data_IF_009525093418
#
_entry.id   IF_009525093418
#
_cell.length_a   1.000
_cell.length_b   1.000
_cell.length_c   1.000
_cell.angle_alpha   90.00
_cell.angle_beta   90.00
_cell.angle_gamma   90.00
#
_symmetry.space_group_name_H-M   'P 1'
#
loop_
_entity.id
_entity.type
_entity.pdbx_description
1 polymer ?
#
# COMPACT_ATOMS: atom_id res chain seq x y z
N UNK A 1 22.04 10.75 11.18
CA UNK A 1 21.24 10.82 12.30
C UNK A 1 21.15 10.12 12.88
N UNK A 2 22.16 9.05 13.34
CA UNK A 2 22.42 8.18 14.43
C UNK A 2 23.27 8.79 15.50
N UNK A 3 24.30 9.38 15.27
CA UNK A 3 25.36 9.75 16.43
C UNK A 3 24.45 11.34 16.72
N UNK A 4 23.42 12.00 16.33
CA UNK A 4 22.75 13.03 16.33
C UNK A 4 21.91 12.84 17.97
N UNK A 5 20.90 11.40 17.59
CA UNK A 5 19.94 10.50 18.55
C UNK A 5 20.58 10.10 19.58
N UNK A 6 22.14 9.44 19.60
CA UNK A 6 22.70 9.26 20.74
C UNK A 6 23.24 10.56 21.42
N UNK A 7 23.65 11.70 20.74
CA UNK A 7 24.11 12.91 21.66
C UNK A 7 22.82 14.38 22.01
N UNK A 8 21.72 13.39 22.04
CA UNK A 8 20.34 14.04 22.49
C UNK A 8 19.68 15.20 21.22
N UNK A 9 19.84 14.87 19.97
CA UNK A 9 18.69 15.47 19.48
C UNK A 9 18.38 13.98 18.70
N UNK A 10 17.12 13.38 18.99
CA UNK A 10 16.45 12.31 18.54
C UNK A 10 16.33 12.63 17.22
N UNK A 11 16.54 11.91 16.01
CA UNK A 11 16.52 11.29 14.50
C UNK A 11 15.87 10.31 14.57
N UNK A 12 16.09 9.44 15.14
CA UNK A 12 15.80 7.87 15.16
C UNK A 12 15.20 7.04 16.25
N UNK A 13 15.56 5.95 16.25
CA UNK A 13 15.64 4.91 17.26
C UNK A 13 16.79 4.49 17.37
N UNK A 14 17.57 3.80 18.29
CA UNK A 14 18.25 3.02 19.24
C UNK A 14 17.88 2.17 20.33
N UNK A 15 17.89 1.31 19.60
CA UNK A 15 18.02 -0.24 20.65
C UNK A 15 18.68 -0.97 21.00
N UNK A 16 19.32 -0.74 21.93
CA UNK A 16 20.41 -1.79 22.12
C UNK A 16 19.72 -3.62 21.83
N UNK A 17 20.77 -3.75 21.68
CA UNK A 17 20.26 -5.53 21.38
C UNK A 17 21.71 -6.32 21.64
N UNK A 18 21.63 -7.30 22.48
CA UNK A 18 22.68 -7.99 22.63
C UNK A 18 23.49 -8.78 21.58
N UNK A 19 22.32 -9.28 20.14
CA UNK A 19 22.91 -10.25 19.46
C UNK A 19 22.12 -9.53 18.49
N UNK A 20 22.48 -7.82 18.43
CA UNK A 20 22.01 -7.43 16.63
C UNK A 20 22.97 -7.69 15.79
N UNK A 21 24.46 -8.38 16.20
CA UNK A 21 25.04 -8.59 14.60
C UNK A 21 24.40 -9.82 14.35
N UNK A 22 24.06 -10.50 14.82
CA UNK A 22 23.54 -12.06 14.49
C UNK A 22 22.27 -12.03 13.80
N UNK A 23 21.55 -10.66 14.12
CA UNK A 23 19.80 -10.63 13.64
C UNK A 23 20.00 -10.41 12.10
N UNK A 24 19.38 -11.33 11.37
CA UNK A 24 18.81 -10.99 9.60
C UNK A 24 17.69 -11.17 9.36
N UNK A 25 17.00 -9.87 8.49
CA UNK A 25 15.70 -10.50 8.04
C UNK A 25 15.62 -11.79 7.66
N UNK A 26 14.35 -12.65 8.27
CA UNK A 26 14.09 -13.92 7.70
C UNK A 26 12.95 -14.04 7.02
N UNK A 27 12.41 -14.77 6.06
CA UNK A 27 11.16 -15.05 5.74
C UNK A 27 10.11 -15.44 6.71
N UNK A 28 8.56 -15.56 6.19
CA UNK A 28 7.73 -16.33 7.28
C UNK A 28 7.17 -17.32 5.99
N UNK A 29 7.72 -18.26 6.10
CA UNK A 29 7.13 -19.48 5.07
C UNK A 29 6.22 -19.99 5.64
N UNK A 30 5.58 -19.97 7.17
CA UNK A 30 3.82 -20.02 7.92
C UNK A 30 2.74 -19.54 7.39
N UNK A 31 3.62 -18.04 6.52
CA UNK A 31 2.20 -17.44 6.15
C UNK A 31 1.55 -17.88 4.07
N UNK A 32 2.84 -18.95 3.72
CA UNK A 32 3.07 -19.26 2.44
C UNK A 32 1.47 -19.94 2.28
N UNK A 33 0.67 -20.69 3.21
CA UNK A 33 -0.29 -21.34 2.79
C UNK A 33 -1.73 -20.19 2.77
N UNK A 34 -1.62 -19.13 3.61
CA UNK A 34 -2.96 -18.27 3.45
C UNK A 34 -2.30 -17.40 1.89
N UNK A 35 -1.14 -17.16 1.56
CA UNK A 35 -1.06 -16.30 0.14
C UNK A 35 -1.42 -17.55 -0.86
N UNK A 36 -1.10 -18.70 -0.64
CA UNK A 36 -1.69 -19.85 -1.69
C UNK A 36 -3.01 -19.98 -1.83
N UNK A 37 -3.99 -20.03 -1.02
CA UNK A 37 -5.27 -20.26 -0.26
C UNK A 37 -6.00 -18.79 -1.17
N UNK A 38 -5.24 -17.58 -1.24
CA UNK A 38 -5.65 -16.41 -1.80
C UNK A 38 -5.63 -16.41 -3.49
N UNK A 39 -5.16 -17.37 -4.07
CA UNK A 39 -4.99 -17.28 -5.60
C UNK A 39 -6.20 -17.03 -6.19
N UNK A 40 -7.21 -17.27 -5.89
CA UNK A 40 -8.26 -17.12 -6.44
C UNK A 40 -8.81 -15.31 -6.68
N UNK A 41 -8.78 -14.83 -5.42
CA UNK A 41 -8.62 -13.44 -5.38
C UNK A 41 -7.60 -12.57 -6.32
N UNK A 42 -6.65 -13.03 -6.26
CA UNK A 42 -5.09 -12.64 -7.11
C UNK A 42 -5.67 -12.56 -8.82
N UNK A 43 -6.10 -13.71 -8.97
CA UNK A 43 -6.61 -14.14 -10.19
C UNK A 43 -7.71 -13.09 -10.99
N UNK A 44 -8.63 -12.52 -9.53
CA UNK A 44 -9.59 -12.27 -10.06
C UNK A 44 -9.39 -10.31 -10.42
N UNK A 45 -8.23 -9.89 -9.38
CA UNK A 45 -7.50 -8.61 -9.87
C UNK A 45 -7.05 -8.47 -10.89
N UNK A 46 -6.49 -9.24 -10.99
CA UNK A 46 -5.94 -9.30 -12.66
C UNK A 46 -6.63 -9.11 -13.64
N UNK A 47 -7.61 -10.13 -13.81
CA UNK A 47 -8.78 -10.19 -15.10
C UNK A 47 -9.53 -9.06 -14.71
N UNK A 48 -9.38 -8.57 -13.97
CA UNK A 48 -10.34 -7.30 -13.19
C UNK A 48 -9.64 -6.18 -13.87
N UNK A 49 -8.59 -6.13 -13.97
CA UNK A 49 -7.62 -4.97 -14.25
C UNK A 49 -7.25 -5.10 -15.90
N UNK A 50 -7.15 -6.69 -16.75
CA UNK A 50 -7.19 -6.44 -18.30
C UNK A 50 -8.61 -5.95 -18.46
N UNK A 51 -9.84 -6.44 -18.12
CA UNK A 51 -11.04 -5.51 -18.11
C UNK A 51 -11.10 -3.78 -18.38
N UNK A 52 -10.29 -3.05 -17.59
CA UNK A 52 -9.77 -1.73 -17.93
C UNK A 52 -8.76 -1.39 -18.94
N UNK A 53 -8.30 -2.60 -19.62
CA UNK A 53 -6.81 -1.93 -20.36
C UNK A 53 -7.44 -0.64 -21.12
N UNK A 54 -8.04 -0.29 -21.79
CA UNK A 54 -8.40 0.72 -22.76
C UNK A 54 -8.21 1.81 -22.05
N UNK A 55 -8.26 1.64 -20.75
CA UNK A 55 -8.53 3.15 -20.02
C UNK A 55 -6.99 3.40 -19.02
N UNK A 56 -6.23 2.25 -18.60
CA UNK A 56 -4.84 1.81 -18.63
C UNK A 56 -4.16 2.29 -19.36
N UNK A 57 -4.38 1.70 -20.63
CA UNK A 57 -3.16 2.51 -21.79
C UNK A 57 -3.49 3.76 -21.79
N UNK A 58 -4.90 4.54 -21.76
CA UNK A 58 -4.68 5.72 -22.09
C UNK A 58 -3.81 6.70 -20.79
N UNK A 59 -3.21 5.88 -19.78
CA UNK A 59 -2.45 6.28 -18.33
C UNK A 59 -0.89 6.06 -19.09
N UNK A 60 -0.91 5.22 -19.87
CA UNK A 60 0.95 4.77 -20.14
C UNK A 60 0.81 6.14 -21.31
N UNK A 61 -0.18 6.40 -22.01
CA UNK A 61 -0.05 7.34 -23.20
C UNK A 61 0.14 9.32 -22.31
N UNK A 62 0.53 9.39 -21.46
CA UNK A 62 0.41 10.62 -20.41
C UNK A 62 -1.01 10.89 -20.48
N UNK A 63 -2.20 10.62 -20.64
CA UNK A 63 -3.60 11.11 -20.42
C UNK A 63 -3.52 11.48 -18.84
N UNK A 64 -3.36 12.26 -18.19
CA UNK A 64 -3.55 12.78 -16.78
C UNK A 64 -2.15 12.77 -15.75
N UNK A 65 -2.46 13.11 -14.34
CA UNK A 65 -1.15 12.95 -13.45
C UNK A 65 -0.80 11.68 -13.37
N UNK A 66 -1.51 10.72 -13.43
CA UNK A 66 -1.09 9.44 -13.20
C UNK A 66 0.07 9.03 -13.91
N UNK A 67 1.29 8.07 -13.67
CA UNK A 67 2.05 7.78 -14.72
C UNK A 67 3.01 6.80 -14.12
N UNK A 68 3.91 5.41 -15.20
CA UNK A 68 4.04 4.35 -14.83
C UNK A 68 5.89 4.37 -15.13
N UNK A 69 6.03 5.45 -15.54
CA UNK A 69 7.70 6.02 -15.56
C UNK A 69 8.28 6.26 -14.35
N UNK A 70 7.79 5.59 -13.12
CA UNK A 70 8.38 5.91 -11.76
C UNK A 70 8.60 4.51 -10.90
N UNK A 71 9.66 4.77 -9.94
CA UNK A 71 9.66 3.29 -9.43
C UNK A 71 8.78 3.12 -7.91
N UNK A 72 8.56 4.52 -7.11
CA UNK A 72 7.39 4.37 -6.14
C UNK A 72 6.45 3.53 -5.78
N UNK A 73 5.82 3.86 -7.24
CA UNK A 73 4.34 2.90 -7.09
C UNK A 73 4.42 2.38 -8.37
N UNK A 74 5.07 1.12 -8.90
CA UNK A 74 5.55 0.50 -10.00
C UNK A 74 4.22 0.06 -10.64
N UNK A 75 4.30 -0.57 -11.57
CA UNK A 75 3.33 -1.08 -13.13
C UNK A 75 2.42 -1.92 -11.95
N UNK A 76 2.67 -2.95 -11.50
CA UNK A 76 1.76 -4.11 -10.70
C UNK A 76 0.85 -3.59 -9.41
N UNK A 77 1.83 -2.74 -8.64
CA UNK A 77 1.18 -1.76 -8.02
C UNK A 77 0.00 -0.76 -8.21
N UNK A 78 0.41 -0.31 -9.05
CA UNK A 78 -0.28 0.90 -9.76
C UNK A 78 -1.97 0.16 -10.64
N UNK A 79 -1.57 -0.95 -11.33
CA UNK A 79 -2.33 -2.08 -12.16
C UNK A 79 -3.61 -2.42 -10.88
N UNK A 80 -3.11 -3.21 -9.72
CA UNK A 80 -3.67 -3.83 -8.34
C UNK A 80 -4.84 -2.38 -7.93
N UNK A 81 -4.15 -1.64 -7.64
CA UNK A 81 -4.99 -0.45 -6.60
C UNK A 81 -5.92 0.37 -7.54
N UNK A 82 -5.81 0.34 -9.02
CA UNK A 82 -6.81 1.20 -10.49
C UNK A 82 -8.03 -0.07 -10.11
N UNK A 83 -7.21 -1.32 -10.27
CA UNK A 83 -8.45 -2.75 -10.29
C UNK A 83 -9.22 -2.66 -9.26
N UNK A 84 -9.13 -2.54 -8.05
CA UNK A 84 -9.57 -2.42 -6.86
C UNK A 84 -10.62 -1.66 -6.86
N UNK A 85 -9.80 -0.06 -6.88
CA UNK A 85 -11.31 1.02 -6.61
C UNK A 85 -12.39 0.62 -7.69
N UNK A 86 -11.77 0.09 -9.05
CA UNK A 86 -13.12 0.04 -10.24
C UNK A 86 -13.94 -1.01 -9.83
N UNK A 87 -13.30 -2.20 -9.40
CA UNK A 87 -14.55 -2.82 -8.79
C UNK A 87 -14.97 -2.98 -7.25
N UNK A 88 -14.48 -2.21 -6.89
CA UNK A 88 -14.98 -2.24 -5.21
C UNK A 88 -15.93 -1.04 -5.45
N UNK A 89 -15.65 0.06 -5.72
CA UNK A 89 -15.91 1.15 -6.41
C UNK A 89 -16.60 2.10 -4.70
N UNK A 90 -15.33 1.74 -4.01
CA UNK A 90 -15.61 2.49 -2.59
C UNK A 90 -16.28 4.15 -2.51
N UNK A 91 -17.30 4.42 -1.71
CA UNK A 91 -17.89 5.44 -1.60
C UNK A 91 -16.59 6.00 -0.84
N UNK A 92 -15.88 6.02 0.23
CA UNK A 92 -14.58 6.63 0.58
C UNK A 92 -13.16 5.38 0.69
N UNK A 93 -12.10 6.75 0.18
CA UNK A 93 -10.68 6.11 0.26
C UNK A 93 -10.29 7.23 1.32
N UNK A 94 -9.90 6.62 2.50
CA UNK A 94 -8.51 7.67 3.53
C UNK A 94 -6.87 6.97 3.38
N UNK A 95 -6.06 7.89 2.83
CA UNK A 95 -4.89 7.21 2.58
C UNK A 95 -4.01 8.10 3.29
N UNK A 96 -2.89 7.33 4.05
CA UNK A 96 -2.17 7.79 4.58
C UNK A 96 -0.76 7.85 4.46
N UNK A 97 0.15 8.75 3.97
CA UNK A 97 1.05 9.22 3.23
C UNK A 97 0.61 9.03 1.53
N UNK A 98 1.17 10.02 0.68
CA UNK A 98 0.43 10.38 -0.69
C UNK A 98 1.35 10.79 -1.38
N UNK A 99 0.95 10.70 -2.46
CA UNK A 99 1.23 10.92 -4.24
C UNK A 99 1.07 10.03 -4.82
N UNK A 100 2.13 9.53 -5.70
CA UNK A 100 1.81 8.80 -6.76
C UNK A 100 0.73 7.46 -6.87
N UNK A 101 0.71 6.72 -5.76
CA UNK A 101 -0.95 6.31 -5.09
C UNK A 101 -2.07 6.96 -5.45
N UNK A 102 -2.01 8.36 -5.43
CA UNK A 102 -3.08 9.03 -4.80
C UNK A 102 -3.54 9.69 -6.41
N UNK A 103 -2.72 9.46 -7.02
CA UNK A 103 -2.68 9.81 -8.74
C UNK A 103 -3.59 8.74 -9.53
N UNK A 104 -3.33 7.51 -9.46
CA UNK A 104 -4.01 6.28 -9.46
C UNK A 104 -4.99 5.86 -9.03
N UNK A 105 -5.09 5.96 -7.80
CA UNK A 105 -6.30 6.02 -7.05
C UNK A 105 -7.74 6.92 -7.66
N UNK A 106 -7.26 8.23 -7.81
CA UNK A 106 -8.25 9.64 -7.98
C UNK A 106 -8.47 9.29 -9.93
N UNK A 107 -7.57 8.73 -10.35
CA UNK A 107 -7.39 8.17 -11.68
C UNK A 107 -8.45 7.05 -12.21
N UNK A 108 -8.71 5.98 -11.04
CA UNK A 108 -9.36 4.76 -11.39
C UNK A 108 -10.59 5.65 -11.21
N UNK A 109 -11.01 6.61 -9.63
CA UNK A 109 -12.26 6.88 -9.56
C UNK A 109 -12.73 7.86 -10.62
N UNK A 110 -12.12 8.66 -11.67
CA UNK A 110 -12.38 9.48 -12.74
C UNK A 110 -12.97 8.72 -13.65
N UNK A 111 -12.04 7.48 -14.23
CA UNK A 111 -12.32 6.49 -15.39
C UNK A 111 -13.89 5.94 -14.94
N UNK A 112 -13.97 5.76 -13.45
CA UNK A 112 -14.86 4.71 -12.89
C UNK A 112 -16.59 5.43 -12.94
N UNK A 113 -16.55 7.12 -13.48
CA UNK A 113 -17.47 7.62 -12.81
C UNK A 113 -18.34 7.36 -11.30
N UNK A 114 -16.75 7.07 -10.40
CA UNK A 114 -17.27 7.04 -8.97
C UNK A 114 -17.49 8.41 -8.60
N UNK A 115 -18.49 8.33 -7.41
CA UNK A 115 -19.25 9.80 -6.48
C UNK A 115 -18.00 9.30 -5.07
N UNK A 116 -16.69 8.69 -5.05
CA UNK A 116 -15.51 8.57 -4.54
C UNK A 116 -15.29 9.15 -3.95
N UNK A 117 -15.37 9.70 -2.51
CA UNK A 117 -14.29 11.01 -1.50
C UNK A 117 -12.98 10.60 -1.37
N UNK A 118 -11.66 11.35 -1.44
CA UNK A 118 -10.39 10.75 -1.10
C UNK A 118 -10.39 11.59 -0.47
N UNK A 119 -10.13 11.08 0.67
CA UNK A 119 -9.15 12.73 1.72
C UNK A 119 -7.29 11.74 2.28
N UNK A 120 -6.48 12.33 1.51
CA UNK A 120 -5.11 12.22 1.50
C UNK A 120 -4.14 12.66 3.10
N UNK A 121 -3.88 12.18 3.72
CA UNK A 121 -3.16 12.61 5.03
C UNK A 121 -1.62 12.49 4.67
N UNK A 122 -1.13 13.55 4.61
CA UNK A 122 0.16 13.81 4.67
C UNK A 122 0.88 14.91 4.77
N UNK A 123 1.82 15.20 5.56
CA UNK A 123 2.24 16.56 6.06
C UNK A 123 3.36 17.67 4.44
N UNK A 124 3.87 16.37 3.59
CA UNK A 124 4.55 16.65 2.81
C UNK A 124 4.51 15.87 1.79
N UNK A 125 3.53 15.78 0.99
CA UNK A 125 3.31 14.99 -0.38
C UNK A 125 4.30 14.80 -1.25
N UNK A 126 4.79 13.86 -1.95
CA UNK A 126 5.84 13.26 -2.33
C UNK A 126 5.62 13.87 -4.06
N UNK A 127 4.08 13.77 -4.45
CA UNK A 127 3.95 14.85 -5.61
C UNK A 127 3.03 15.61 -5.80
N UNK A 128 2.64 16.67 -5.90
CA UNK A 128 1.35 17.79 -5.68
C UNK A 128 0.29 17.12 -5.77
N UNK A 129 -0.45 17.07 -5.21
CA UNK A 129 -2.07 16.75 -4.82
C UNK A 129 -2.81 18.18 -5.73
N UNK A 130 -2.28 19.18 -5.88
CA UNK A 130 -3.41 20.82 -6.02
C UNK A 130 -4.16 20.07 -7.42
N UNK A 131 -3.78 19.00 -8.27
CA UNK A 131 -4.07 18.91 -9.39
C UNK A 131 -5.21 18.31 -9.59
N UNK A 132 -5.33 16.82 -8.19
CA UNK A 132 -6.56 16.45 -8.38
C UNK A 132 -7.58 17.07 -7.35
N UNK A 133 -7.85 18.52 -7.03
CA UNK A 133 -8.44 19.04 -6.17
C UNK A 133 -9.74 19.04 -7.00
N UNK A 134 -10.16 18.97 -7.80
CA UNK A 134 -11.01 19.23 -8.69
C UNK A 134 -11.60 18.12 -9.00
N UNK A 135 -10.77 17.00 -9.17
CA UNK A 135 -11.17 15.26 -8.42
C UNK A 135 -11.62 14.89 -7.50
N UNK A 136 -11.60 15.57 -6.82
CA UNK A 136 -12.60 14.84 -4.78
C UNK A 136 -11.31 14.67 -4.09
N UNK A 137 -10.28 14.82 -4.31
CA UNK A 137 -9.08 14.64 -3.67
C UNK A 137 -8.70 15.70 -2.44
N UNK A 138 -9.44 15.51 -1.41
CA UNK A 138 -9.09 16.51 0.05
C UNK A 138 -8.12 16.13 0.33
N UNK A 139 -6.55 17.21 0.53
CA UNK A 139 -5.55 16.70 0.92
C UNK A 139 -5.86 17.26 2.41
N UNK A 140 -4.84 16.58 3.43
CA UNK A 140 -5.35 17.08 4.78
C UNK A 140 -3.60 17.18 5.28
N UNK A 141 -2.91 18.30 5.55
CA UNK A 141 -1.45 18.63 5.48
C UNK A 141 -0.95 18.38 6.43
N UNK A 142 -1.35 17.14 7.44
CA UNK A 142 -0.93 16.73 9.01
C UNK A 142 -0.22 15.15 8.87
N UNK A 143 0.54 15.75 10.30
CA UNK A 143 1.02 13.84 10.33
C UNK A 143 -0.11 12.98 10.57
N UNK A 144 -0.21 12.01 10.80
CA UNK A 144 -1.57 10.82 11.16
C UNK A 144 -1.81 11.27 12.41
N UNK A 145 -0.74 11.06 13.49
CA UNK A 145 -0.97 11.98 14.72
C UNK A 145 -2.38 12.95 15.15
N UNK A 146 -2.11 13.58 14.22
CA UNK A 146 -2.90 14.91 14.61
C UNK A 146 -3.82 15.39 13.44
N UNK A 147 -4.26 13.91 12.74
CA UNK A 147 -5.54 13.72 11.61
C UNK A 147 -6.65 13.49 12.03
N UNK A 148 -7.59 14.30 11.68
CA UNK A 148 -9.20 14.06 12.26
C UNK A 148 -9.39 11.97 12.57
N UNK A 149 -9.86 11.70 13.52
CA UNK A 149 -10.12 10.22 13.80
C UNK A 149 -11.27 10.27 13.15
N UNK A 150 -12.56 10.73 12.69
CA UNK A 150 -13.50 11.00 12.26
C UNK A 150 -13.34 10.41 10.43
N UNK A 151 -12.11 10.52 9.94
CA UNK A 151 -11.92 10.38 8.70
C UNK A 151 -11.70 8.64 8.67
N UNK A 152 -11.28 8.25 9.88
CA UNK A 152 -11.31 7.04 9.84
C UNK A 152 -12.85 6.07 10.29
N UNK A 153 -13.13 7.02 11.55
CA UNK A 153 -14.61 6.06 12.20
C UNK A 153 -15.84 5.94 11.23
N UNK A 154 -15.21 6.63 9.86
CA UNK A 154 -16.66 6.72 9.06
C UNK A 154 -16.72 5.65 7.61
N UNK A 155 -15.40 5.23 7.65
CA UNK A 155 -15.25 4.22 7.02
C UNK A 155 -15.90 3.01 7.13
N UNK A 156 -16.65 2.48 6.03
CA UNK A 156 -17.65 1.28 5.69
C UNK A 156 -17.25 0.39 5.20
N UNK A 157 -17.78 -0.81 4.93
CA UNK A 157 -17.50 -1.95 4.49
C UNK A 157 -17.08 -1.66 2.86
N UNK A 158 -16.49 -2.16 2.57
CA UNK A 158 -16.26 -1.48 0.71
C UNK A 158 -15.68 -0.23 0.71
N UNK A 159 -15.71 0.17 1.56
CA UNK A 159 -14.36 1.75 1.26
C UNK A 159 -12.58 1.01 1.78
N UNK A 160 -12.11 2.11 1.43
CA UNK A 160 -10.53 1.75 1.44
C UNK A 160 -9.70 2.37 2.31
N UNK A 161 -9.25 1.78 3.41
CA UNK A 161 -7.44 2.85 3.77
C UNK A 161 -6.19 2.04 2.94
N UNK A 162 -5.82 3.22 2.64
CA UNK A 162 -4.89 2.92 2.05
C UNK A 162 -3.59 3.42 2.73
N UNK A 163 -2.16 2.91 3.16
CA UNK A 163 -1.22 3.16 3.58
C UNK A 163 -0.16 3.13 3.09
N UNK A 164 0.93 4.12 2.73
CA UNK A 164 1.90 4.19 2.50
C UNK A 164 2.78 5.22 3.32
N UNK A 165 3.00 4.34 4.97
CA UNK A 165 3.21 5.26 5.66
C UNK A 165 5.12 5.23 6.17
N UNK A 166 5.36 5.73 7.02
CA UNK A 166 6.75 5.55 7.66
C UNK A 166 7.15 4.24 7.77
N UNK A 167 6.50 3.21 7.62
CA UNK A 167 7.09 1.59 7.76
C UNK A 167 7.88 1.25 9.14
N UNK A 168 7.90 1.98 10.14
CA UNK A 168 8.60 1.89 10.97
C UNK A 168 7.39 1.98 12.74
N UNK A 169 7.39 0.15 12.46
CA UNK A 169 6.43 0.04 13.80
C UNK A 169 7.71 0.12 14.91
N UNK A 170 7.26 1.23 16.10
CA UNK A 170 7.94 1.60 16.98
C UNK A 170 6.50 2.69 17.82
N UNK A 171 6.51 2.56 19.32
CA UNK A 171 5.35 3.09 20.20
C UNK A 171 5.39 4.84 19.29
N UNK A 172 4.24 5.28 19.19
CA UNK A 172 4.19 6.83 19.09
C UNK A 172 4.53 6.79 17.23
N UNK A 173 4.78 5.97 16.68
CA UNK A 173 4.80 6.11 15.23
C UNK A 173 3.96 5.86 14.17
N UNK A 174 3.56 5.99 12.82
CA UNK A 174 2.15 5.75 11.78
C UNK A 174 1.90 4.18 12.45
N UNK A 175 2.71 2.93 12.11
CA UNK A 175 2.55 1.85 12.26
C UNK A 175 2.03 1.53 13.33
N UNK A 176 2.72 2.22 14.42
CA UNK A 176 1.92 1.43 15.58
C UNK A 176 0.43 2.31 15.80
N UNK A 177 0.24 3.23 15.60
CA UNK A 177 -1.09 4.07 15.42
C UNK A 177 -1.98 2.76 14.75
N UNK A 178 -1.93 2.41 13.25
CA UNK A 178 -2.21 2.38 12.55
C UNK A 178 -2.52 0.36 12.84
N UNK A 179 -1.64 -0.13 13.28
CA UNK A 179 -1.98 -1.38 13.87
C UNK A 179 -2.66 -1.71 15.09
N UNK A 180 -2.30 -0.57 16.18
CA UNK A 180 -2.63 -0.87 18.05
C UNK A 180 -4.17 -0.11 17.76
N UNK A 181 -4.58 0.96 16.84
CA UNK A 181 -6.03 1.50 17.39
C UNK A 181 -6.29 1.62 15.93
N UNK A 182 -6.06 1.70 14.89
CA UNK A 182 -6.93 2.48 13.82
C UNK A 182 -7.43 0.96 13.29
N UNK A 183 -6.58 -0.16 12.53
CA UNK A 183 -6.82 -1.46 11.87
C UNK A 183 -7.97 -2.25 13.00
N UNK A 184 -7.95 -2.52 14.37
CA UNK A 184 -8.71 -2.89 15.59
C UNK A 184 -10.63 -2.48 15.24
N UNK A 185 -10.21 -1.17 15.26
CA UNK A 185 -11.75 -0.33 15.37
C UNK A 185 -12.78 0.18 13.90
N UNK A 186 -11.42 -0.72 12.82
CA UNK A 186 -12.23 -0.69 11.23
C UNK A 186 -13.70 -1.35 11.26
N UNK A 187 -14.36 -1.00 10.47
CA UNK A 187 -15.71 -1.94 10.60
C UNK A 187 -15.22 -3.73 9.65
N UNK A 188 -16.08 -4.68 9.20
CA UNK A 188 -15.71 -5.47 8.76
C UNK A 188 -16.00 -5.51 7.56
N UNK A 189 -15.31 -5.61 6.63
CA UNK A 189 -15.46 -5.49 5.14
C UNK A 189 -14.85 -4.69 4.88
N UNK A 190 -13.94 -3.60 5.26
CA UNK A 190 -13.26 -2.55 4.57
C UNK A 190 -12.06 -2.94 4.06
N UNK A 191 -11.44 -2.25 3.13
CA UNK A 191 -10.10 -2.60 2.20
C UNK A 191 -9.22 -2.37 2.84
N UNK A 192 -7.99 -2.93 2.80
CA UNK A 192 -6.83 -2.41 3.52
C UNK A 192 -5.84 -2.54 2.51
N UNK A 193 -4.87 -1.30 1.97
CA UNK A 193 -3.62 -1.09 1.77
C UNK A 193 -2.59 -0.85 2.32
N UNK A 194 -1.36 -1.72 1.99
CA UNK A 194 -0.10 -1.69 2.77
C UNK A 194 0.80 -1.63 1.27
N UNK A 195 1.58 -0.69 1.13
CA UNK A 195 2.29 -0.36 0.12
C UNK A 195 3.86 -1.02 1.00
N UNK A 196 4.88 -1.18 0.30
CA UNK A 196 6.66 -1.38 0.95
C UNK A 196 6.19 -3.18 1.63
N UNK A 197 5.51 -3.73 1.11
CA UNK A 197 5.23 -5.65 1.83
C UNK A 197 5.59 -6.25 0.72
N UNK A 198 6.69 -6.83 1.13
CA UNK A 198 7.00 -8.25 0.50
C UNK A 198 6.83 -9.86 1.44
N UNK A 199 6.05 -9.91 2.31
CA UNK A 199 5.31 -11.07 2.46
C UNK A 199 4.63 -12.11 1.45
N UNK A 200 4.98 -13.14 1.68
CA UNK A 200 5.75 -13.96 2.82
C UNK A 200 7.35 -13.73 3.00
N UNK A 201 7.48 -13.18 1.91
CA UNK A 201 9.28 -12.64 2.10
C UNK A 201 9.87 -11.95 2.90
N UNK A 202 11.30 -11.92 3.36
CA UNK A 202 11.92 -11.02 4.11
C UNK A 202 12.03 -9.53 3.23
N UNK A 203 12.41 -8.87 3.73
CA UNK A 203 12.99 -7.21 2.94
C UNK A 203 14.09 -7.73 2.48
N UNK A 204 15.10 -7.19 1.32
CA UNK A 204 15.81 -7.43 0.21
C UNK A 204 16.89 -6.71 1.37
N UNK A 205 18.32 -7.24 1.26
CA UNK A 205 19.42 -6.88 1.72
C UNK A 205 19.56 -5.38 1.62
N UNK A 206 19.27 -4.50 -0.03
CA UNK A 206 19.54 -3.59 0.10
C UNK A 206 18.25 -2.00 0.20
N UNK A 207 17.62 -2.94 1.19
CA UNK A 207 16.45 -2.14 2.09
C UNK A 207 16.62 -2.17 3.34
N UNK A 208 18.27 -2.93 3.78
CA UNK A 208 18.28 -3.08 5.45
C UNK A 208 18.81 -1.48 5.84
N UNK A 209 19.08 -0.57 5.03
CA UNK A 209 19.21 0.52 5.75
C UNK A 209 17.84 1.82 5.94
N UNK A 210 16.81 1.11 5.62
CA UNK A 210 15.78 1.44 5.68
C UNK A 210 14.75 1.43 6.85
N UNK A 211 15.51 0.54 7.61
CA UNK A 211 14.89 -0.46 8.89
C UNK A 211 13.57 -0.33 9.20
N UNK A 212 12.75 -0.62 7.85
CA UNK A 212 11.45 -1.18 8.05
C UNK A 212 11.07 -2.55 8.43
N UNK A 213 9.95 -2.77 9.83
CA UNK A 213 9.84 -3.75 10.51
C UNK A 213 8.20 -3.46 10.29
N UNK A 214 7.43 -2.91 9.51
CA UNK A 214 5.86 -2.90 9.41
C UNK A 214 5.33 -4.69 8.86
N UNK A 215 6.22 -5.59 8.10
CA UNK A 215 6.45 -6.68 7.47
C UNK A 215 5.52 -7.64 9.05
N UNK A 216 5.97 -7.44 9.69
CA UNK A 216 6.49 -8.26 11.25
C UNK A 216 5.04 -7.73 11.27
N UNK A 217 4.30 -7.15 11.95
CA UNK A 217 3.46 -6.43 12.13
C UNK A 217 1.96 -6.91 11.28
N UNK A 218 2.46 -7.13 10.51
CA UNK A 218 1.05 -7.52 9.26
C UNK A 218 1.07 -8.79 9.55
N UNK A 219 2.47 -9.64 9.49
CA UNK A 219 2.81 -11.39 9.85
C UNK A 219 1.83 -11.84 10.80
N UNK A 220 1.39 -11.18 12.08
CA UNK A 220 1.34 -11.48 12.86
C UNK A 220 -0.41 -10.98 12.93
N UNK A 221 -1.12 -9.70 12.22
CA UNK A 221 -2.46 -9.80 11.67
C UNK A 221 -2.82 -10.78 11.00
N UNK A 222 -1.96 -11.20 9.56
CA UNK A 222 -2.50 -12.11 8.76
C UNK A 222 -2.67 -13.92 9.75
N UNK A 223 -2.00 -13.66 10.28
CA UNK A 223 -1.63 -15.27 11.16
C UNK A 223 -2.73 -15.19 12.52
N UNK A 224 -3.14 -13.98 12.33
CA UNK A 224 -4.75 -14.03 13.49
C UNK A 224 -5.85 -14.42 13.20
N UNK A 225 -5.82 -14.59 11.73
CA UNK A 225 -6.72 -15.18 10.85
C UNK A 225 -8.17 -14.23 11.16
N UNK A 226 -7.88 -12.74 11.26
CA UNK A 226 -9.12 -11.60 11.07
C UNK A 226 -8.96 -11.31 9.74
N UNK A 227 -8.12 -11.28 8.65
CA UNK A 227 -8.05 -10.63 7.51
C UNK A 227 -8.19 -11.59 6.50
N UNK A 228 -8.87 -11.32 5.08
CA UNK A 228 -8.91 -12.10 3.99
C UNK A 228 -7.37 -11.42 2.77
N UNK A 229 -6.69 -12.22 2.66
CA UNK A 229 -5.80 -11.68 1.52
C UNK A 229 -6.45 -11.66 0.09
N UNK A 230 -6.51 -10.16 -0.60
CA UNK A 230 -6.94 -9.77 -1.47
C UNK A 230 -6.22 -9.83 -2.81
N UNK A 231 -5.10 -8.91 -2.76
CA UNK A 231 -4.15 -9.38 -3.66
C UNK A 231 -2.23 -8.91 -3.20
N UNK A 232 -1.27 -9.98 -3.76
CA UNK A 232 0.02 -9.56 -3.24
C UNK A 232 0.80 -8.59 -4.78
N UNK A 233 1.38 -7.82 -4.75
CA UNK A 233 2.13 -7.62 -6.05
C UNK A 233 3.43 -8.05 -6.11
N UNK A 234 4.33 -8.23 -5.03
CA UNK A 234 5.69 -8.85 -5.03
C UNK A 234 5.11 -10.71 -4.78
N UNK A 235 3.96 -11.28 -4.03
CA UNK A 235 3.77 -12.38 -4.12
C UNK A 235 3.78 -12.94 -5.45
N UNK A 236 2.31 -12.12 -6.10
CA UNK A 236 2.43 -12.66 -7.94
C UNK A 236 4.02 -12.49 -8.38
N UNK A 237 4.32 -11.70 -8.78
CA UNK A 237 5.71 -11.58 -9.54
C UNK A 237 6.65 -12.24 -9.20
N UNK A 238 6.79 -13.10 -8.14
CA UNK A 238 8.06 -13.87 -7.48
C UNK A 238 7.63 -15.25 -7.74
N UNK A 239 6.29 -15.92 -7.51
CA UNK A 239 5.53 -16.70 -7.51
C UNK A 239 4.72 -17.14 -9.05
N UNK A 240 4.37 -16.26 -9.41
CA UNK A 240 3.28 -16.19 -10.73
C UNK A 240 3.67 -15.13 -11.94
N UNK A 241 4.99 -15.14 -12.22
CA UNK A 241 5.20 -14.47 -13.22
C UNK A 241 4.57 -14.46 -14.86
N UNK A 242 3.93 -15.67 -14.45
CA UNK A 242 3.61 -16.05 -15.82
C UNK A 242 1.90 -15.86 -15.85
N UNK A 243 1.45 -15.19 -15.21
CA UNK A 243 -0.06 -14.93 -15.02
C UNK A 243 0.33 -13.40 -15.45
N UNK A 244 1.64 -12.92 -15.37
CA UNK A 244 1.59 -11.45 -15.87
C UNK A 244 1.61 -10.91 -17.31
N UNK A 245 2.52 -12.06 -17.68
CA UNK A 245 3.03 -11.90 -19.33
C UNK A 245 1.51 -11.90 -20.92
N UNK A 246 0.44 -12.56 -20.04
CA UNK A 246 -0.48 -12.61 -21.15
C UNK A 246 -1.60 -10.88 -20.83
N UNK A 247 -1.62 -10.58 -19.63
CA UNK A 247 -2.40 -9.29 -19.12
C UNK A 247 -1.73 -7.98 -19.57
N UNK A 248 -2.00 -6.95 -18.78
CA UNK A 248 -2.25 -5.37 -19.27
C UNK A 248 -0.52 -5.03 -18.28
N UNK A 249 -0.12 -5.93 -17.66
CA UNK A 249 1.05 -5.55 -16.97
C UNK A 249 2.03 -6.03 -18.40
N UNK A 250 2.36 -7.10 -18.90
CA UNK A 250 3.10 -7.27 -20.03
C UNK A 250 3.52 -5.82 -21.11
N UNK A 251 2.26 -5.16 -21.41
CA UNK A 251 2.23 -3.92 -21.88
C UNK A 251 3.14 -2.65 -20.87
N UNK A 252 3.17 -2.73 -19.74
CA UNK A 252 3.80 -1.24 -19.56
C UNK A 252 5.10 -1.42 -18.73
N UNK A 253 5.43 -0.37 -18.86
CA UNK A 253 6.93 -0.06 -18.11
C UNK A 253 7.23 -0.44 -16.81
N UNK A 254 8.36 -1.55 -16.80
CA UNK A 254 8.81 -1.58 -15.10
C UNK A 254 10.24 -1.27 -14.97
N UNK A 255 10.15 -0.24 -14.78
CA UNK A 255 11.90 0.81 -14.39
C UNK A 255 12.90 -0.29 -13.53
N UNK A 256 14.07 -0.61 -14.55
CA UNK A 256 15.03 -1.11 -12.89
C UNK A 256 14.93 -0.69 -12.13
N UNK A 257 15.33 -2.25 -11.18
CA UNK A 257 15.30 -1.73 -9.68
C UNK A 257 13.98 -1.69 -9.09
N UNK A 258 13.06 -1.38 -9.52
CA UNK A 258 11.71 -1.42 -8.99
C UNK A 258 11.42 -2.74 -8.35
N UNK A 259 10.53 -2.88 -7.17
CA UNK A 259 9.50 -3.55 -6.70
C UNK A 259 8.66 -3.44 -6.44
N UNK A 260 7.39 -4.14 -6.88
CA UNK A 260 6.00 -4.05 -7.02
C UNK A 260 5.91 -4.96 -5.64
N UNK A 261 5.03 -4.36 -4.73
CA UNK A 261 5.15 -4.04 -3.14
C UNK A 261 3.52 -4.16 -2.38
N UNK A 262 2.59 -4.00 -3.14
CA UNK A 262 1.15 -3.72 -2.77
C UNK A 262 0.75 -5.15 -2.16
N UNK A 263 0.47 -4.83 -0.93
CA UNK A 263 -0.54 -5.85 -0.20
C UNK A 263 -1.68 -5.52 -0.01
N UNK A 264 -2.95 -6.18 -0.45
CA UNK A 264 -4.70 -6.08 -0.14
C UNK A 264 -5.20 -6.56 0.96
N UNK A 265 -5.59 -6.25 1.58
CA UNK A 265 -6.30 -6.91 2.78
C UNK A 265 -7.81 -6.75 2.92
N UNK A 266 -8.40 -7.64 3.35
CA UNK A 266 -9.85 -7.02 3.85
C UNK A 266 -10.14 -7.73 4.80
N UNK A 267 -10.55 -6.33 5.94
CA UNK A 267 -11.10 -7.29 7.33
C UNK A 267 -12.21 -8.17 7.54
N UNK A 268 -12.06 -9.25 8.26
CA UNK A 268 -13.40 -10.08 8.52
C UNK A 268 -14.08 -9.75 9.37
#
# INVERSE_FOLDING_TARGET
MGLSTLFGRTRGFFIPYRYAASARPEPYPALEPAFLGAEGFFRDVLAAADGYRPDILRILRGDGPARFDQDWFPRLDAVAAYAMVRRHRPARIVEIGSGHSTRFLARAVADGGLATAIAAIDPAPRASLASLADQGVRHEPSLLRDADPALFAALAPGDVLFVDSSHVAMPGTDVDRIAGDILPRLPAGVLVHVHDILLPDAYPPEWAWRGYNEATVLAALIGSGGWDILFSSHWVASRRADWLAGGICAELPLPPGARETSLWLRKR
#
